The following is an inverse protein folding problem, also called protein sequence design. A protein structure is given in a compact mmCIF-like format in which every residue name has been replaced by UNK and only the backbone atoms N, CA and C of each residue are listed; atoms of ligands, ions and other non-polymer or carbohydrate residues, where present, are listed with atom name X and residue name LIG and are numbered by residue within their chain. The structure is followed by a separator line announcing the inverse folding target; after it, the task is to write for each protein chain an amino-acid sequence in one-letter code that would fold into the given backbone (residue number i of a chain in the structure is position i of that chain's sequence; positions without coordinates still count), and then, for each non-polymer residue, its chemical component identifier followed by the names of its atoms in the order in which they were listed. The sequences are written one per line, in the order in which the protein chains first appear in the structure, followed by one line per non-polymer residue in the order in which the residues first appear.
data_IF_815562593293
#
_entry.id   IF_815562593293
#
_cell.length_a   1.000
_cell.length_b   1.000
_cell.length_c   1.000
_cell.angle_alpha   90.00
_cell.angle_beta   90.00
_cell.angle_gamma   90.00
#
_symmetry.space_group_name_H-M   'P 1'
#
loop_
_entity.id
_entity.type
_entity.pdbx_description
1 polymer ?
#
# COMPACT_ATOMS: atom_id res chain seq x y z
N UNK A 1 -19.66 -34.88 -5.21
CA UNK A 1 -19.57 -33.89 -4.16
C UNK A 1 -21.03 -32.66 -4.67
N UNK A 2 -22.09 -32.55 -4.30
CA UNK A 2 -22.83 -31.66 -4.93
C UNK A 2 -22.73 -30.02 -4.42
N UNK A 3 -22.98 -29.13 -5.28
CA UNK A 3 -23.27 -27.70 -4.48
C UNK A 3 -24.09 -27.22 -4.51
N UNK A 4 -25.01 -27.32 -3.64
CA UNK A 4 -26.89 -26.94 -3.30
C UNK A 4 -26.08 -25.28 -4.07
N UNK A 5 -27.53 -24.87 -4.21
CA UNK A 5 -27.71 -23.11 -4.23
C UNK A 5 -27.43 -22.12 -3.19
N UNK A 6 -28.13 -23.09 -1.48
CA UNK A 6 -27.49 -22.21 -0.69
C UNK A 6 -26.00 -22.26 -0.24
N UNK A 7 -24.93 -21.56 -0.78
CA UNK A 7 -23.74 -21.63 -0.45
C UNK A 7 -23.91 -20.75 0.94
N UNK A 8 -22.88 -21.64 1.62
CA UNK A 8 -22.43 -21.15 3.04
C UNK A 8 -21.61 -20.08 3.09
N UNK A 9 -21.16 -19.47 2.10
CA UNK A 9 -20.00 -18.77 1.34
C UNK A 9 -20.71 -17.88 0.47
N UNK A 10 -20.47 -16.38 0.88
CA UNK A 10 -20.54 -15.16 0.11
C UNK A 10 -19.60 -14.98 -0.63
N UNK A 11 -19.81 -14.43 -2.04
CA UNK A 11 -18.30 -14.38 -2.78
C UNK A 11 -17.62 -13.46 -2.35
N UNK A 12 -15.95 -13.60 -2.28
CA UNK A 12 -15.02 -12.73 -1.87
C UNK A 12 -15.28 -11.55 -2.87
N UNK A 13 -14.89 -9.93 -2.29
CA UNK A 13 -14.55 -8.98 -3.20
C UNK A 13 -13.82 -9.53 -4.05
N UNK A 14 -14.04 -8.97 -5.51
CA UNK A 14 -13.18 -8.61 -6.79
C UNK A 14 -12.06 -7.73 -5.97
N UNK A 15 -10.78 -8.21 -5.38
CA UNK A 15 -9.80 -7.66 -4.97
C UNK A 15 -9.17 -7.96 -6.71
N UNK A 16 -8.72 -7.34 -7.19
CA UNK A 16 -7.22 -6.62 -8.19
C UNK A 16 -6.14 -7.41 -7.45
N UNK A 17 -5.65 -8.45 -7.22
CA UNK A 17 -4.20 -8.63 -6.91
C UNK A 17 -2.91 -8.40 -7.70
N UNK A 18 -3.18 -6.65 -8.30
CA UNK A 18 -2.04 -5.49 -8.34
C UNK A 18 -0.53 -6.58 -7.40
N UNK A 19 0.73 -6.58 -7.69
CA UNK A 19 1.32 -7.46 -7.03
C UNK A 19 1.85 -5.87 -5.68
N UNK A 20 1.09 -5.97 -4.38
CA UNK A 20 0.62 -5.05 -3.72
C UNK A 20 1.76 -5.25 -2.78
N UNK A 21 2.69 -3.91 -2.08
CA UNK A 21 3.88 -4.24 -1.24
C UNK A 21 3.16 -5.43 -0.16
N UNK A 22 1.85 -5.56 0.33
CA UNK A 22 1.26 -6.11 1.13
C UNK A 22 0.97 -7.39 1.46
N UNK A 23 0.70 -7.97 -0.54
CA UNK A 23 0.61 -9.49 -0.35
C UNK A 23 0.97 -10.18 0.59
N UNK A 24 0.50 -11.32 0.82
CA UNK A 24 0.76 -12.84 1.23
C UNK A 24 2.44 -13.65 0.50
N UNK A 25 3.27 -13.77 1.62
CA UNK A 25 4.15 -14.48 0.92
C UNK A 25 3.53 -15.49 -0.13
N UNK A 26 4.41 -15.99 -0.68
CA UNK A 26 4.06 -17.43 -2.04
C UNK A 26 3.57 -18.82 -1.22
N UNK A 27 3.50 -18.75 0.65
CA UNK A 27 3.30 -19.94 0.84
C UNK A 27 1.53 -19.28 1.98
N UNK A 28 1.61 -18.13 2.02
CA UNK A 28 0.15 -17.94 2.04
C UNK A 28 0.34 -16.77 3.55
N UNK A 29 1.79 -16.94 3.75
CA UNK A 29 2.17 -16.10 5.56
C UNK A 29 2.04 -14.33 4.83
N UNK A 30 1.35 -13.75 6.05
CA UNK A 30 1.65 -12.17 6.07
C UNK A 30 2.46 -11.68 7.23
N UNK A 31 3.72 -11.12 6.45
CA UNK A 31 4.81 -10.78 6.61
C UNK A 31 4.50 -9.65 7.71
N UNK A 32 4.72 -9.78 9.28
CA UNK A 32 4.40 -8.76 10.26
C UNK A 32 5.85 -7.43 9.48
N UNK A 33 5.77 -6.81 9.85
CA UNK A 33 6.63 -5.30 10.12
C UNK A 33 6.85 -4.68 8.85
N UNK A 34 6.37 -5.82 7.76
CA UNK A 34 7.14 -4.91 6.49
C UNK A 34 7.69 -3.62 6.00
N UNK A 35 8.60 -3.33 5.51
CA UNK A 35 9.11 -1.95 6.01
C UNK A 35 8.77 -1.28 4.23
N UNK A 36 7.81 -0.26 4.35
CA UNK A 36 7.42 0.38 2.90
C UNK A 36 8.66 1.67 2.41
N UNK A 37 9.68 0.82 1.83
CA UNK A 37 11.03 2.10 1.13
C UNK A 37 11.23 1.82 -0.01
N UNK A 38 10.02 2.89 -0.94
CA UNK A 38 10.07 2.66 -2.13
C UNK A 38 11.51 3.32 -2.65
N UNK A 39 12.56 2.66 -3.59
CA UNK A 39 13.73 2.92 -4.25
C UNK A 39 13.55 3.94 -5.03
N UNK A 40 14.25 5.37 -4.75
CA UNK A 40 14.55 6.46 -5.41
C UNK A 40 15.31 6.38 -6.91
N UNK A 41 14.14 6.78 -8.17
CA UNK A 41 15.09 6.74 -9.45
C UNK A 41 16.42 6.64 -9.56
N UNK A 42 17.18 6.16 -10.41
CA UNK A 42 18.45 6.68 -10.92
C UNK A 42 18.34 8.46 -11.42
N UNK A 43 19.39 8.72 -10.96
CA UNK A 43 19.40 10.23 -11.93
C UNK A 43 19.51 10.37 -13.50
N UNK A 44 18.77 11.65 -13.40
CA UNK A 44 18.48 11.75 -15.03
C UNK A 44 16.98 12.36 -15.41
N UNK A 45 16.34 11.85 -16.10
CA UNK A 45 15.11 12.19 -16.61
C UNK A 45 13.52 11.94 -15.51
N UNK A 46 14.00 10.46 -15.30
CA UNK A 46 13.15 10.18 -13.86
C UNK A 46 13.14 10.80 -12.43
N UNK A 47 14.35 11.65 -12.04
CA UNK A 47 14.47 12.28 -11.10
C UNK A 47 13.89 13.37 -11.29
N UNK A 48 13.15 14.07 -12.42
CA UNK A 48 12.58 15.29 -12.63
C UNK A 48 10.92 15.21 -12.06
N UNK A 49 10.54 13.95 -12.97
CA UNK A 49 9.79 13.00 -12.84
C UNK A 49 9.22 13.18 -10.97
N UNK A 50 10.19 12.48 -10.33
CA UNK A 50 9.67 11.88 -8.83
C UNK A 50 9.80 12.97 -8.05
N UNK A 51 10.07 14.18 -8.30
CA UNK A 51 10.19 15.59 -7.19
C UNK A 51 8.95 15.99 -7.86
N UNK A 52 8.45 15.97 -8.66
CA UNK A 52 7.00 16.42 -9.39
C UNK A 52 5.76 15.78 -8.77
N UNK A 53 6.08 14.06 -8.59
CA UNK A 53 4.71 13.18 -7.78
C UNK A 53 4.80 12.64 -7.14
N UNK A 54 6.03 13.46 -6.23
CA UNK A 54 6.32 12.74 -4.72
C UNK A 54 5.51 13.57 -3.65
N UNK A 55 5.17 14.54 -3.73
CA UNK A 55 4.15 15.51 -2.98
C UNK A 55 2.79 14.88 -3.37
N UNK A 56 2.43 14.50 -4.53
CA UNK A 56 1.73 13.81 -4.64
C UNK A 56 1.40 12.36 -3.94
N UNK A 57 2.26 11.60 -3.87
CA UNK A 57 2.21 10.25 -2.81
C UNK A 57 2.77 10.47 -1.33
N UNK A 58 2.59 11.60 -1.30
CA UNK A 58 2.71 12.05 0.29
C UNK A 58 1.53 12.31 0.73
N UNK A 59 0.61 13.39 -0.01
CA UNK A 59 -0.54 14.16 0.47
C UNK A 59 -1.59 12.57 0.08
N UNK A 60 -1.50 11.40 -0.54
CA UNK A 60 -2.06 10.19 -0.81
C UNK A 60 -2.03 9.58 0.49
N UNK A 61 -0.89 9.53 0.48
CA UNK A 61 -1.02 8.89 2.21
C UNK A 61 -1.44 9.39 3.60
N UNK A 62 -1.24 11.05 3.62
CA UNK A 62 -1.44 11.74 4.54
C UNK A 62 -3.25 11.72 4.51
N UNK A 63 -3.66 11.50 3.05
CA UNK A 63 -5.57 11.13 3.22
C UNK A 63 -6.25 9.69 3.35
N UNK A 64 -5.26 9.11 3.23
CA UNK A 64 -5.25 7.31 3.39
C UNK A 64 -5.23 7.36 5.21
N UNK A 65 -4.31 8.24 5.51
CA UNK A 65 -4.37 7.99 7.24
C UNK A 65 -5.10 8.80 7.78
N UNK A 66 -6.15 9.55 7.27
CA UNK A 66 -6.77 10.51 7.87
C UNK A 66 -8.19 9.73 7.77
N UNK A 67 -8.40 8.46 7.12
CA UNK A 67 -9.67 8.07 6.74
C UNK A 67 -10.52 7.02 7.91
N UNK A 68 -11.96 7.47 8.12
CA UNK A 68 -12.43 6.81 8.72
C UNK A 68 -12.29 5.20 8.77
N UNK A 69 -12.63 5.13 7.10
CA UNK A 69 -13.06 3.88 6.54
C UNK A 69 -11.92 2.60 7.03
N UNK A 70 -10.78 3.20 7.41
CA UNK A 70 -9.48 1.69 7.55
C UNK A 70 -9.18 1.55 8.77
N UNK A 71 -8.50 0.78 8.77
CA UNK A 71 -8.69 -0.11 10.73
C UNK A 71 -7.59 1.22 10.93
N UNK A 72 -7.50 1.21 12.44
CA UNK A 72 -6.02 1.68 13.02
C UNK A 72 -4.74 1.58 13.06
N UNK A 73 -4.65 0.12 12.63
CA UNK A 73 -3.51 -0.59 12.47
C UNK A 73 -3.25 0.01 10.83
N UNK A 74 -3.92 -0.14 10.02
CA UNK A 74 -3.61 0.49 8.75
C UNK A 74 -3.76 1.93 8.36
N UNK A 75 -4.44 3.00 9.31
CA UNK A 75 -3.87 4.55 9.78
C UNK A 75 -2.19 4.46 9.85
N UNK A 76 -1.57 3.97 11.03
CA UNK A 76 -0.99 3.91 11.37
C UNK A 76 0.47 3.55 10.66
N UNK A 77 0.57 2.61 9.46
CA UNK A 77 0.84 1.82 8.15
C UNK A 77 1.07 3.18 7.14
N UNK A 78 -0.16 4.28 6.92
CA UNK A 78 -0.29 4.92 6.14
C UNK A 78 0.63 6.33 6.52
N UNK A 79 0.01 6.24 7.96
CA UNK A 79 1.11 7.76 8.37
C UNK A 79 2.85 7.26 8.41
N UNK A 80 3.32 6.32 8.48
CA UNK A 80 4.48 5.63 8.68
C UNK A 80 4.73 5.88 6.82
N UNK A 81 4.39 5.46 6.25
CA UNK A 81 4.06 5.69 4.64
C UNK A 81 4.54 7.03 4.27
N UNK A 82 4.09 8.27 5.09
CA UNK A 82 4.02 9.65 4.38
C UNK A 82 5.43 10.35 5.09
N UNK A 83 5.79 9.57 6.17
CA UNK A 83 7.10 10.17 7.02
C UNK A 83 8.04 9.89 5.85
N UNK A 84 7.92 8.41 5.35
CA UNK A 84 9.17 8.00 4.79
C UNK A 84 9.37 8.71 3.65
N UNK A 85 8.52 8.66 2.89
CA UNK A 85 8.55 9.52 1.80
C UNK A 85 8.61 11.37 1.88
N UNK A 86 8.41 11.67 2.83
CA UNK A 86 8.54 12.98 3.16
C UNK A 86 9.71 12.80 3.47
N UNK A 87 10.73 11.96 4.10
CA UNK A 87 12.24 12.34 4.35
C UNK A 87 13.07 12.21 3.14
N UNK A 88 12.41 11.12 2.16
CA UNK A 88 12.97 10.97 0.84
C UNK A 88 12.85 12.19 -0.15
N UNK A 89 12.14 13.00 0.37
CA UNK A 89 12.41 14.84 -0.26
C UNK A 89 13.67 15.62 -0.53
N UNK A 90 14.23 15.25 1.08
CA UNK A 90 15.49 16.20 1.51
C UNK A 90 16.50 15.43 1.53
N UNK A 91 16.78 14.07 0.80
CA UNK A 91 17.93 13.36 0.37
C UNK A 91 18.40 13.23 -0.81
#
# INVERSE_FOLDING_TARGET
FWLTSDLPFALAPVYDMLPMHWAPGPQGEVVENRSFLPSLPLPGDAEAAWKTVQPWAVDFWCRVAASPLLSESFRIIAVQASKTLGHLATA
#
